data_IF_583392925042
#
_entry.id   IF_583392925042
#
_cell.length_a   1.000
_cell.length_b   1.000
_cell.length_c   1.000
_cell.angle_alpha   90.00
_cell.angle_beta   90.00
_cell.angle_gamma   90.00
#
_symmetry.space_group_name_H-M   'P 1'
#
loop_
_entity.id
_entity.type
_entity.pdbx_description
1 polymer ?
#
# COMPACT_ATOMS: atom_id res chain seq x y z
N UNK A 1 37.78 5.07 -12.64
CA UNK A 1 36.66 5.44 -12.80
C UNK A 1 35.38 4.99 -12.22
N UNK A 2 35.48 5.03 -11.14
CA UNK A 2 34.29 4.26 -10.32
C UNK A 2 32.96 5.32 -10.42
N UNK A 3 31.48 4.91 -10.95
CA UNK A 3 30.16 5.79 -11.19
C UNK A 3 30.06 5.40 -9.31
N UNK A 4 29.95 6.75 -8.94
CA UNK A 4 29.02 7.11 -7.93
C UNK A 4 27.62 6.78 -8.15
N UNK A 5 26.80 5.82 -7.46
CA UNK A 5 25.40 5.49 -7.63
C UNK A 5 24.62 6.05 -6.26
N UNK A 6 25.22 7.75 -5.47
CA UNK A 6 24.67 8.59 -4.66
C UNK A 6 23.58 9.50 -5.50
N UNK A 7 22.32 8.72 -5.67
CA UNK A 7 21.16 9.68 -6.58
C UNK A 7 19.85 8.64 -6.16
N UNK A 8 19.67 7.43 -5.78
CA UNK A 8 18.52 7.02 -5.48
C UNK A 8 17.20 7.13 -4.33
N UNK A 9 16.36 7.92 -4.75
CA UNK A 9 14.77 7.77 -4.08
C UNK A 9 15.00 8.85 -2.90
N UNK A 10 14.43 9.73 -2.88
CA UNK A 10 13.18 10.35 -1.84
C UNK A 10 12.03 10.12 -2.42
N UNK A 11 11.98 9.12 -1.50
CA UNK A 11 10.71 8.56 -1.29
C UNK A 11 9.63 9.52 -1.14
N UNK A 12 8.46 10.30 -1.81
CA UNK A 12 7.04 11.13 -1.73
C UNK A 12 6.12 10.58 -0.50
N UNK A 13 6.22 10.95 0.61
CA UNK A 13 5.23 10.19 1.68
C UNK A 13 4.00 11.08 1.11
N UNK A 14 2.90 10.11 0.97
CA UNK A 14 1.60 10.00 0.12
C UNK A 14 0.65 10.31 1.61
N UNK A 15 0.83 11.06 2.45
CA UNK A 15 -0.44 11.41 3.75
C UNK A 15 -1.76 11.38 3.04
N UNK A 16 -2.22 10.59 2.85
CA UNK A 16 -3.72 10.75 2.18
C UNK A 16 -4.62 10.81 3.50
N UNK A 17 -5.21 12.29 3.38
CA UNK A 17 -5.99 13.10 4.27
C UNK A 17 -7.13 12.76 4.09
N UNK A 18 -8.03 11.44 4.41
CA UNK A 18 -9.18 11.24 4.59
C UNK A 18 -10.36 12.26 4.24
N UNK A 19 -10.72 12.89 3.10
CA UNK A 19 -12.23 13.69 3.11
C UNK A 19 -13.34 12.59 3.37
N UNK A 20 -14.06 12.81 4.86
CA UNK A 20 -15.11 12.43 5.02
C UNK A 20 -15.83 13.09 4.00
N UNK A 21 -16.57 12.17 3.39
CA UNK A 21 -17.94 12.48 2.21
C UNK A 21 -18.90 12.03 3.16
N UNK A 22 -20.24 12.92 3.70
CA UNK A 22 -20.91 12.72 4.43
C UNK A 22 -22.25 12.19 3.30
N UNK A 23 -22.13 11.09 3.09
CA UNK A 23 -23.24 10.27 2.46
C UNK A 23 -24.38 10.04 3.42
N UNK A 24 -24.97 11.01 3.63
CA UNK A 24 -26.25 11.54 4.66
C UNK A 24 -26.99 12.51 3.97
N UNK A 25 -28.32 12.01 3.56
CA UNK A 25 -29.31 12.32 2.72
C UNK A 25 -30.09 11.46 1.35
N UNK A 26 -30.11 10.47 1.12
CA UNK A 26 -30.51 9.58 0.11
C UNK A 26 -31.59 8.61 0.74
N UNK A 27 -31.38 7.94 1.82
CA UNK A 27 -32.17 6.97 2.29
C UNK A 27 -33.59 7.76 3.11
N UNK A 28 -33.04 8.77 3.44
CA UNK A 28 -34.38 9.60 4.17
C UNK A 28 -35.61 9.86 3.08
N UNK A 29 -35.11 10.31 1.94
CA UNK A 29 -35.92 10.41 0.54
C UNK A 29 -37.05 9.32 0.43
N UNK A 30 -36.51 8.07 0.26
CA UNK A 30 -37.36 6.44 -0.22
C UNK A 30 -38.48 6.53 0.74
N UNK A 31 -37.82 6.43 2.39
CA UNK A 31 -38.92 6.02 3.22
C UNK A 31 -39.79 7.13 3.31
N UNK A 32 -39.61 8.48 3.55
CA UNK A 32 -40.78 9.30 3.20
C UNK A 32 -41.36 9.09 1.65
N UNK A 33 -40.78 8.58 0.55
CA UNK A 33 -41.87 8.51 -0.84
C UNK A 33 -42.55 7.04 -0.20
N UNK A 34 -41.91 6.15 0.23
CA UNK A 34 -42.96 4.89 0.47
C UNK A 34 -43.89 4.87 1.56
N UNK A 35 -43.98 6.14 2.58
CA UNK A 35 -44.63 6.78 3.26
C UNK A 35 -45.86 7.45 2.57
N UNK A 36 -45.48 8.43 1.38
CA UNK A 36 -46.29 8.54 0.88
C UNK A 36 -47.50 7.43 0.09
N UNK A 37 -46.18 7.01 -0.55
CA UNK A 37 -47.21 5.92 -1.44
C UNK A 37 -48.32 5.08 -0.40
N UNK A 38 -47.71 4.67 0.32
CA UNK A 38 -49.03 3.92 1.39
C UNK A 38 -49.78 4.76 1.66
N UNK A 39 -49.84 6.47 2.46
CA UNK A 39 -50.92 6.90 2.46
C UNK A 39 -51.77 7.01 1.84
N UNK A 40 -51.19 7.77 0.45
CA UNK A 40 -52.28 7.86 -1.00
C UNK A 40 -53.07 6.31 -1.30
N UNK A 41 -52.27 5.63 -1.19
CA UNK A 41 -53.34 3.85 -1.29
C UNK A 41 -54.73 3.40 -0.23
N UNK A 42 -53.98 4.02 1.18
CA UNK A 42 -54.83 4.04 2.26
C UNK A 42 -55.78 5.12 2.14
N UNK A 43 -55.93 6.03 1.20
CA UNK A 43 -57.40 7.37 1.42
C UNK A 43 -57.61 7.70 -0.12
N UNK A 44 -57.40 6.99 -0.89
CA UNK A 44 -58.30 6.44 -2.11
C UNK A 44 -59.97 5.80 -2.20
N UNK A 45 -60.65 6.87 -2.83
CA UNK A 45 -61.68 6.60 -2.92
C UNK A 45 -61.66 5.75 -4.20
N UNK A 46 -62.21 4.40 -4.55
CA UNK A 46 -61.86 3.51 -5.35
C UNK A 46 -62.55 4.14 -6.79
N UNK A 47 -63.65 5.03 -6.59
CA UNK A 47 -63.91 5.62 -7.96
C UNK A 47 -63.23 6.99 -9.10
N UNK A 48 -62.08 6.72 -7.92
CA UNK A 48 -60.84 7.83 -9.30
C UNK A 48 -59.53 7.73 -8.78
N UNK A 49 -59.15 6.75 -9.55
CA UNK A 49 -57.13 6.47 -9.00
C UNK A 49 -56.45 6.71 -9.93
N UNK A 50 -56.28 7.86 -10.58
CA UNK A 50 -55.54 8.08 -12.19
C UNK A 50 -54.86 9.00 -12.22
N UNK A 51 -54.82 10.41 -11.50
CA UNK A 51 -54.02 11.28 -11.28
C UNK A 51 -52.76 11.23 -10.20
N UNK A 52 -52.13 10.34 -9.53
CA UNK A 52 -51.26 10.55 -8.52
C UNK A 52 -50.30 9.29 -8.78
N UNK A 53 -51.14 8.12 -9.49
CA UNK A 53 -50.33 7.36 -9.83
C UNK A 53 -48.61 7.84 -11.19
N UNK A 54 -49.05 8.63 -12.16
CA UNK A 54 -48.06 9.15 -13.24
C UNK A 54 -46.83 10.01 -12.47
N UNK A 55 -47.42 10.29 -11.35
CA UNK A 55 -45.76 11.22 -10.89
C UNK A 55 -45.57 10.42 -9.69
N UNK A 56 -46.29 9.35 -9.24
CA UNK A 56 -45.52 7.86 -8.14
C UNK A 56 -44.51 7.70 -9.40
N UNK A 57 -45.29 7.25 -10.69
CA UNK A 57 -44.49 6.14 -11.56
C UNK A 57 -42.88 7.45 -11.97
N UNK A 58 -43.29 8.24 -12.36
CA UNK A 58 -41.89 9.24 -12.53
C UNK A 58 -41.26 9.45 -11.52
N UNK A 59 -41.39 9.40 -10.45
CA UNK A 59 -40.72 9.93 -9.03
C UNK A 59 -39.82 8.27 -8.55
N UNK A 60 -40.23 7.16 -9.21
CA UNK A 60 -39.86 5.87 -8.83
C UNK A 60 -38.43 5.65 -9.83
N UNK A 61 -39.06 5.61 -11.52
CA UNK A 61 -37.65 6.13 -12.25
C UNK A 61 -36.95 6.77 -11.83
N UNK A 62 -36.93 8.03 -11.30
CA UNK A 62 -35.94 8.58 -10.90
C UNK A 62 -34.75 8.29 -9.97
N UNK A 63 -35.32 8.17 -8.99
CA UNK A 63 -34.95 6.73 -7.24
C UNK A 63 -34.19 5.79 -8.11
N UNK A 64 -34.66 4.53 -9.10
CA UNK A 64 -34.19 3.79 -9.49
C UNK A 64 -33.07 4.45 -10.15
N UNK A 65 -33.02 5.48 -11.42
CA UNK A 65 -32.22 6.21 -11.98
C UNK A 65 -30.60 6.96 -10.63
N UNK A 66 -31.28 7.62 -9.49
CA UNK A 66 -30.56 7.88 -8.94
C UNK A 66 -29.68 6.86 -8.41
N UNK A 67 -30.62 5.78 -7.27
CA UNK A 67 -29.82 4.29 -7.15
C UNK A 67 -28.63 3.72 -8.60
N UNK A 68 -29.12 3.26 -9.62
CA UNK A 68 -27.99 3.28 -10.48
C UNK A 68 -26.76 3.96 -10.58
N UNK A 69 -26.70 5.61 -10.61
CA UNK A 69 -25.65 6.81 -10.08
C UNK A 69 -25.11 6.33 -8.71
N UNK A 70 -25.57 6.36 -7.86
CA UNK A 70 -24.97 5.36 -6.49
C UNK A 70 -24.19 3.97 -6.47
N UNK A 71 -24.56 3.18 -7.39
CA UNK A 71 -24.11 1.54 -6.95
C UNK A 71 -22.99 1.89 -8.52
N UNK A 72 -23.13 2.90 -9.57
CA UNK A 72 -21.86 3.14 -10.01
C UNK A 72 -20.39 4.01 -9.27
N UNK A 73 -21.29 4.60 -8.79
CA UNK A 73 -19.91 5.51 -8.05
C UNK A 73 -19.48 4.79 -6.86
N UNK A 74 -20.33 3.37 -6.32
CA UNK A 74 -19.32 3.23 -5.26
C UNK A 74 -18.46 1.93 -5.91
N UNK A 75 -19.04 1.26 -7.03
CA UNK A 75 -18.09 0.78 -7.85
C UNK A 75 -16.86 0.79 -8.42
N UNK A 76 -16.83 2.55 -8.83
CA UNK A 76 -15.57 3.45 -9.06
C UNK A 76 -15.12 3.66 -7.95
N UNK A 77 -15.33 3.80 -6.80
CA UNK A 77 -14.76 3.63 -5.39
C UNK A 77 -14.01 2.57 -5.31
N UNK A 78 -14.72 1.60 -5.40
CA UNK A 78 -13.80 0.16 -4.80
C UNK A 78 -13.22 -0.57 -6.14
N UNK A 79 -12.77 0.26 -7.33
CA UNK A 79 -12.02 -0.36 -8.38
C UNK A 79 -10.71 0.75 -7.78
N UNK A 80 -11.24 2.04 -8.08
CA UNK A 80 -9.95 2.93 -7.23
C UNK A 80 -9.06 2.40 -6.20
N UNK A 81 -10.19 1.91 -5.20
CA UNK A 81 -9.00 1.15 -3.72
C UNK A 81 -8.33 -0.13 -4.25
N UNK A 82 -9.01 -0.94 -5.16
CA UNK A 82 -8.22 -2.01 -5.40
C UNK A 82 -6.91 -1.84 -6.26
N UNK A 83 -7.16 -0.53 -6.81
CA UNK A 83 -6.09 -0.38 -7.72
C UNK A 83 -4.76 0.25 -6.99
N UNK A 84 -5.19 1.17 -5.69
CA UNK A 84 -4.71 1.78 -5.30
C UNK A 84 -3.94 0.26 -3.99
N UNK A 85 -4.61 -0.45 -3.63
CA UNK A 85 -3.69 -1.77 -3.09
C UNK A 85 -3.15 -2.69 -3.79
N UNK A 86 -3.26 -2.84 -5.37
CA UNK A 86 -1.91 -3.59 -5.66
C UNK A 86 -0.82 -2.38 -6.25
N UNK A 87 -0.91 -1.34 -6.20
CA UNK A 87 -0.06 -0.56 -6.37
C UNK A 87 0.67 -0.87 -4.99
N UNK A 88 0.25 -0.39 -3.57
CA UNK A 88 0.79 -0.94 -2.36
C UNK A 88 1.52 -2.28 -2.40
N UNK A 89 0.66 -2.93 -2.55
CA UNK A 89 1.43 -4.11 -2.91
C UNK A 89 3.03 -4.54 -3.45
N UNK A 90 2.58 -3.91 -4.69
CA UNK A 90 4.17 -4.06 -5.46
C UNK A 90 4.74 -2.55 -4.67
N UNK A 91 4.35 -1.72 -4.64
CA UNK A 91 5.60 -0.58 -3.63
C UNK A 91 6.17 -1.57 -2.72
N UNK A 92 5.61 -2.25 -2.11
CA UNK A 92 6.16 -3.33 -0.46
C UNK A 92 7.41 -4.29 -1.71
N UNK A 93 6.91 -4.85 -2.44
CA UNK A 93 7.47 -5.89 -3.11
C UNK A 93 8.90 -4.91 -3.39
N UNK A 94 8.76 -4.20 -4.00
CA UNK A 94 9.96 -3.08 -4.58
C UNK A 94 10.98 -3.09 -3.34
N UNK A 95 10.45 -2.55 -2.45
CA UNK A 95 10.92 -2.64 -1.43
C UNK A 95 11.54 -3.42 -0.63
N UNK A 96 11.08 -4.64 -0.70
CA UNK A 96 11.88 -5.42 -0.16
C UNK A 96 13.23 -6.06 -1.18
N UNK A 97 12.69 -6.05 -2.40
CA UNK A 97 13.96 -6.27 -3.35
C UNK A 97 14.89 -5.74 -2.96
N UNK A 98 14.59 -4.08 -3.12
CA UNK A 98 15.66 -3.53 -2.95
C UNK A 98 16.45 -3.44 -2.11
N UNK A 99 16.03 -3.52 -0.16
CA UNK A 99 16.28 -3.97 0.77
C UNK A 99 17.46 -5.71 0.60
N UNK A 100 16.64 -6.20 -0.19
CA UNK A 100 17.90 -7.28 -0.79
C UNK A 100 19.21 -7.14 -1.45
N UNK A 101 18.63 -6.57 -2.53
CA UNK A 101 19.69 -5.93 -3.37
C UNK A 101 21.18 -5.20 -2.54
N UNK A 102 20.62 -4.08 -1.23
CA UNK A 102 21.30 -3.45 -0.61
C UNK A 102 21.90 -4.40 0.41
N UNK A 103 21.74 -5.59 0.97
CA UNK A 103 22.29 -6.91 1.70
C UNK A 103 23.50 -7.19 0.96
N UNK A 104 22.95 -7.25 -0.53
CA UNK A 104 24.02 -8.01 -1.34
C UNK A 104 25.52 -7.72 -1.90
N UNK A 105 24.75 -6.17 -2.05
CA UNK A 105 26.33 -5.40 -2.21
C UNK A 105 27.11 -4.69 -0.55
N UNK A 106 26.23 -4.84 0.49
CA UNK A 106 26.95 -4.96 1.68
C UNK A 106 27.89 -5.98 1.85
N UNK A 107 27.30 -7.54 1.70
CA UNK A 107 27.92 -8.36 1.10
C UNK A 107 28.96 -8.44 0.56
N UNK A 108 28.94 -8.40 -0.59
CA UNK A 108 30.19 -8.01 -1.73
C UNK A 108 31.45 -7.25 -1.16
N UNK A 109 30.99 -5.76 -0.41
CA UNK A 109 32.07 -5.41 0.18
C UNK A 109 32.72 -5.67 1.03
N UNK A 110 31.98 -6.63 2.22
CA UNK A 110 32.58 -7.20 3.11
C UNK A 110 33.77 -8.21 2.76
N UNK A 111 33.54 -9.18 1.67
CA UNK A 111 33.97 -9.95 1.64
C UNK A 111 35.57 -9.48 0.36
N UNK A 112 35.45 -8.30 0.03
CA UNK A 112 36.16 -7.71 -0.51
C UNK A 112 37.58 -7.33 0.13
N UNK A 113 36.72 -6.48 1.60
CA UNK A 113 37.90 -6.09 2.62
C UNK A 113 38.57 -7.45 3.25
N UNK A 114 37.79 -9.00 3.39
CA UNK A 114 38.33 -9.76 3.62
C UNK A 114 39.61 -10.06 2.91
N UNK A 115 39.30 -10.65 1.79
CA UNK A 115 40.30 -10.81 0.77
C UNK A 115 41.45 -9.58 0.29
N UNK A 116 41.40 -8.41 0.98
CA UNK A 116 42.21 -7.30 0.79
C UNK A 116 43.28 -7.45 2.13
N UNK A 117 43.12 -8.34 3.21
CA UNK A 117 43.92 -7.81 4.57
C UNK A 117 45.14 -8.08 4.22
N UNK A 118 46.05 -7.56 4.12
CA UNK A 118 47.59 -7.96 4.04
C UNK A 118 47.83 -9.11 5.50
N UNK A 119 48.91 -10.27 4.95
CA UNK A 119 49.11 -11.24 6.03
C UNK A 119 50.00 -10.77 7.14
N UNK A 120 49.31 -10.95 8.41
CA UNK A 120 49.71 -10.52 9.40
C UNK A 120 50.84 -11.58 9.71
N UNK A 121 52.77 -10.93 9.01
CA UNK A 121 53.69 -12.05 9.75
C UNK A 121 53.61 -11.98 11.31
N UNK A 122 53.45 -13.47 11.60
CA UNK A 122 53.81 -13.62 13.07
C UNK A 122 55.64 -13.55 13.01
N UNK A 123 55.93 -12.78 14.06
CA UNK A 123 57.47 -12.81 14.70
C UNK A 123 57.67 -14.54 14.70
N UNK A 124 58.45 -14.98 13.75
CA UNK A 124 59.17 -16.30 14.16
C UNK A 124 59.86 -16.04 15.18
N UNK A 125 59.18 -17.09 16.24
CA UNK A 125 60.41 -16.90 17.98
C UNK A 125 61.29 -18.32 17.64
N UNK A 126 61.64 -18.73 16.51
CA UNK A 126 62.60 -20.20 16.25
C UNK A 126 63.95 -19.31 16.51
N UNK A 127 64.59 -18.77 17.12
CA UNK A 127 65.97 -18.71 16.81
C UNK A 127 66.45 -18.01 18.11
N UNK A 128 66.56 -19.28 19.83
CA UNK A 128 67.12 -18.63 20.80
C UNK A 128 67.27 -19.94 21.37
N UNK A 129 67.86 -21.11 20.68
CA UNK A 129 68.37 -22.42 21.64
C UNK A 129 69.19 -23.08 20.41
N UNK A 130 70.61 -22.19 20.53
CA UNK A 130 72.10 -23.33 20.05
C UNK A 130 73.05 -22.84 20.06
N UNK A 131 73.41 -21.66 21.28
CA UNK A 131 75.07 -21.29 21.59
C UNK A 131 75.04 -21.11 23.24
N UNK A 132 74.89 -22.81 23.74
CA UNK A 132 75.27 -22.21 25.00
C UNK A 132 75.99 -24.12 24.75
N UNK A 133 76.40 -24.80 24.46
CA UNK A 133 77.35 -25.68 24.32
C UNK A 133 78.78 -26.01 23.77
N UNK A 134 79.67 -25.58 24.34
CA UNK A 134 81.40 -26.22 23.66
C UNK A 134 82.08 -24.89 23.53
N UNK A 135 82.49 -24.52 25.41
CA UNK A 135 83.52 -24.25 25.61
C UNK A 135 83.99 -24.71 27.28
N UNK A 136 83.93 -26.19 27.33
CA UNK A 136 84.24 -26.54 28.72
C UNK A 136 85.25 -28.07 28.63
N UNK A 137 86.22 -27.66 27.98
CA UNK A 137 87.60 -28.48 28.08
C UNK A 137 88.52 -28.33 27.97
N UNK A 138 89.61 -28.18 28.52
CA UNK A 138 91.36 -27.52 28.26
C UNK A 138 91.51 -26.02 28.56
#
# INVERSE_FOLDING_TARGET
>A
MYNDISGVNRYRDYSNTSKNNQKFNNELNKDAFLRLLTTQLKNQDPLKPMEDREFIAQMAQFTSLEQMQNLNETVKSNNQTMLEHLASMNNNMVKSQSSILQTLEEINKSIKNINNKPEQTTPNNGQASEEAIETAEQ
#
